data_IF_995077585289
#
_entry.id   IF_995077585289
#
_cell.length_a   1.000
_cell.length_b   1.000
_cell.length_c   1.000
_cell.angle_alpha   90.00
_cell.angle_beta   90.00
_cell.angle_gamma   90.00
#
_symmetry.space_group_name_H-M   'P 1'
#
loop_
_entity.id
_entity.type
_entity.pdbx_description
1 polymer ?
#
# COMPACT_ATOMS: atom_id res chain seq x y z
N UNK A 1 -8.19 20.52 -2.75
CA UNK A 1 -8.09 19.41 -2.82
C UNK A 1 -7.26 18.40 -1.79
N UNK A 2 -7.81 17.63 -1.25
CA UNK A 2 -7.64 16.97 -0.31
C UNK A 2 -6.19 15.66 -1.24
N UNK A 3 -5.21 15.71 -0.21
CA UNK A 3 -3.92 14.79 -0.60
C UNK A 3 -4.53 13.08 -0.50
N UNK A 4 -4.23 12.66 -1.47
CA UNK A 4 -4.20 11.21 -0.96
C UNK A 4 -3.11 10.29 0.04
N UNK A 5 -3.89 10.11 1.23
CA UNK A 5 -2.76 9.33 2.23
C UNK A 5 -2.24 8.05 2.02
N UNK A 6 -0.79 8.53 0.91
CA UNK A 6 -0.07 6.91 0.90
C UNK A 6 0.47 6.03 1.38
N UNK A 7 0.90 4.97 1.65
CA UNK A 7 1.70 4.25 2.30
C UNK A 7 2.98 4.70 1.85
N UNK A 8 4.30 4.83 2.63
CA UNK A 8 5.59 4.99 2.17
C UNK A 8 6.11 3.60 1.61
N UNK A 9 7.21 3.69 0.91
CA UNK A 9 8.11 2.52 0.33
C UNK A 9 8.19 1.37 1.51
N UNK A 10 9.17 2.17 2.38
CA UNK A 10 9.41 1.43 3.07
C UNK A 10 8.33 0.64 4.28
N UNK A 11 6.83 1.63 4.62
CA UNK A 11 6.12 0.82 4.95
C UNK A 11 5.37 -0.41 4.25
N UNK A 12 4.98 -0.40 3.03
CA UNK A 12 5.12 -1.50 2.23
C UNK A 12 5.84 -2.51 2.04
N UNK A 13 7.62 -1.96 2.28
CA UNK A 13 8.48 -3.10 2.67
C UNK A 13 8.37 -3.76 3.64
N UNK A 14 8.58 -3.30 5.09
CA UNK A 14 8.39 -3.95 6.27
C UNK A 14 7.06 -4.92 5.94
N UNK A 15 6.01 -4.47 5.63
CA UNK A 15 4.63 -5.03 5.79
C UNK A 15 4.94 -6.52 5.06
N UNK A 16 5.53 -6.50 4.03
CA UNK A 16 6.06 -7.82 3.15
C UNK A 16 6.53 -8.17 3.72
N UNK A 17 7.80 -7.64 4.80
CA UNK A 17 8.97 -9.25 5.06
C UNK A 17 7.78 -9.29 6.74
N UNK A 18 6.85 -8.77 7.20
CA UNK A 18 6.43 -8.99 8.10
C UNK A 18 5.14 -10.01 8.08
N UNK A 19 5.09 -10.35 6.48
CA UNK A 19 4.26 -11.59 6.24
C UNK A 19 4.04 -13.02 6.94
N UNK A 20 2.60 -13.29 7.59
CA UNK A 20 3.28 -14.80 8.49
C UNK A 20 3.10 -15.60 7.13
N UNK A 21 3.96 -16.99 7.27
CA UNK A 21 3.67 -18.19 6.50
C UNK A 21 2.28 -18.53 5.92
N UNK A 22 2.05 -18.42 5.23
CA UNK A 22 0.72 -19.50 4.60
C UNK A 22 -0.42 -17.95 4.36
N UNK A 23 0.49 -16.90 4.60
CA UNK A 23 -0.46 -15.71 4.09
C UNK A 23 -0.32 -15.16 2.98
N UNK A 24 -0.85 -14.18 2.15
CA UNK A 24 -0.45 -13.35 1.12
C UNK A 24 -0.39 -12.13 1.32
N UNK A 25 -0.29 -11.21 0.73
CA UNK A 25 -0.26 -9.77 1.13
C UNK A 25 -1.33 -9.10 0.18
N UNK A 26 -2.40 -8.42 0.63
CA UNK A 26 -3.08 -7.60 -0.70
C UNK A 26 -3.07 -6.52 -0.48
N UNK A 27 -2.82 -5.58 -0.98
CA UNK A 27 -2.57 -4.01 -1.29
C UNK A 27 -4.06 -3.43 -2.19
N UNK A 28 -4.40 -2.50 -1.42
CA UNK A 28 -5.33 -1.40 -1.81
C UNK A 28 -4.44 -0.33 -2.41
N UNK A 29 -5.06 -0.05 -3.81
CA UNK A 29 -4.42 0.98 -4.47
C UNK A 29 -5.57 2.23 -5.28
N UNK A 30 -5.09 3.28 -5.38
CA UNK A 30 -5.85 4.11 -5.99
C UNK A 30 -5.36 5.57 -6.54
N UNK A 31 -6.25 5.31 -7.54
CA UNK A 31 -5.75 6.57 -8.68
C UNK A 31 -5.23 7.73 -7.75
N UNK A 32 -3.60 8.65 -7.85
CA UNK A 32 -3.34 10.11 -7.50
C UNK A 32 -3.85 11.07 -8.41
N UNK A 33 -4.83 11.86 -8.27
CA UNK A 33 -4.42 12.65 -9.33
C UNK A 33 -3.60 13.48 -9.21
N UNK A 34 -2.68 14.18 -8.28
CA UNK A 34 -2.05 14.86 -7.90
C UNK A 34 -0.54 14.46 -8.64
N UNK A 35 -0.21 13.37 -8.70
CA UNK A 35 1.11 12.75 -9.31
C UNK A 35 0.83 11.48 -10.79
N UNK A 36 -0.57 11.43 -11.04
CA UNK A 36 -1.09 10.69 -12.04
C UNK A 36 -0.88 9.38 -12.15
N UNK A 37 -0.58 8.92 -10.80
CA UNK A 37 -0.27 7.30 -10.90
C UNK A 37 -0.63 6.94 -9.73
N UNK A 38 -1.21 5.46 -9.57
CA UNK A 38 -1.70 4.96 -8.34
C UNK A 38 -0.93 4.33 -7.57
N UNK A 39 -1.38 4.75 -6.28
CA UNK A 39 -0.25 4.82 -5.04
C UNK A 39 -1.36 3.50 -4.14
N UNK A 40 -0.27 3.08 -3.44
CA UNK A 40 -0.85 1.93 -2.21
C UNK A 40 -1.28 2.80 -0.77
N UNK A 41 -2.53 2.68 -0.76
CA UNK A 41 -3.66 3.26 0.55
C UNK A 41 -3.98 2.80 1.59
N UNK A 42 -3.41 1.01 1.78
CA UNK A 42 -3.28 0.32 2.72
C UNK A 42 -2.97 -1.03 1.83
N UNK A 43 -2.91 -1.78 3.53
CA UNK A 43 -2.54 -3.56 2.99
C UNK A 43 -3.00 -4.55 3.84
N UNK A 44 -3.35 -5.52 3.86
CA UNK A 44 -3.27 -6.38 4.78
C UNK A 44 -3.06 -7.86 4.52
N UNK A 45 -2.98 -8.98 5.55
CA UNK A 45 -2.76 -10.20 5.25
C UNK A 45 -3.76 -11.11 4.61
N UNK A 46 -4.05 -11.61 3.95
CA UNK A 46 -5.29 -12.34 3.55
C UNK A 46 -4.99 -13.90 3.38
#
# INVERSE_FOLDING_TARGET
MKKVNAMTEKQIEEFYDACPDGYEVEETRVFDMLSFQYVTVSMRYI
#
